data_IF_092855969226
#
_entry.id   IF_092855969226
#
_cell.length_a   1.000
_cell.length_b   1.000
_cell.length_c   1.000
_cell.angle_alpha   90.00
_cell.angle_beta   90.00
_cell.angle_gamma   90.00
#
_symmetry.space_group_name_H-M   'P 1'
#
loop_
_entity.id
_entity.type
_entity.pdbx_description
1 polymer ?
#
# COMPACT_ATOMS: atom_id res chain seq x y z
N UNK A 1 35.40 -43.25 16.24
CA UNK A 1 34.66 -41.59 17.00
C UNK A 1 35.37 -40.84 16.34
N UNK A 2 34.03 -39.38 15.81
CA UNK A 2 33.00 -39.74 15.23
C UNK A 2 32.79 -38.95 14.05
N UNK A 3 31.99 -39.13 12.91
CA UNK A 3 31.60 -38.44 11.65
C UNK A 3 31.18 -37.41 12.00
N UNK A 4 31.71 -36.48 11.02
CA UNK A 4 30.61 -35.11 11.12
C UNK A 4 29.24 -35.41 9.96
N UNK A 5 28.59 -35.36 10.84
CA UNK A 5 27.16 -35.28 9.71
C UNK A 5 26.62 -33.97 8.90
N UNK A 6 26.68 -33.98 7.64
CA UNK A 6 26.32 -32.97 6.90
C UNK A 6 24.84 -32.78 7.01
N UNK A 7 24.17 -32.08 7.63
CA UNK A 7 22.80 -31.61 7.99
C UNK A 7 22.10 -31.11 6.51
N UNK A 8 21.54 -31.58 5.82
CA UNK A 8 20.59 -31.22 4.50
C UNK A 8 20.06 -30.60 4.76
N UNK A 9 19.95 -29.45 3.55
CA UNK A 9 19.26 -28.27 3.46
C UNK A 9 17.81 -28.69 3.33
N UNK A 10 17.22 -29.28 3.34
CA UNK A 10 15.91 -29.90 3.54
C UNK A 10 14.63 -29.31 4.01
N UNK A 11 14.88 -28.76 4.86
CA UNK A 11 13.81 -28.21 6.37
C UNK A 11 13.73 -27.21 5.97
N UNK A 12 14.36 -25.95 5.35
CA UNK A 12 13.64 -24.42 5.31
C UNK A 12 12.61 -24.51 4.04
N UNK A 13 12.79 -25.30 3.22
CA UNK A 13 11.87 -25.42 2.04
C UNK A 13 10.27 -25.22 2.21
N UNK A 14 10.13 -26.09 3.53
CA UNK A 14 8.76 -26.45 4.09
C UNK A 14 8.05 -25.36 4.83
N UNK A 15 8.56 -24.69 5.44
CA UNK A 15 7.96 -23.40 5.75
C UNK A 15 7.70 -22.33 4.42
N UNK A 16 8.17 -22.40 3.55
CA UNK A 16 7.74 -21.13 2.78
C UNK A 16 6.60 -21.16 1.99
N UNK A 17 6.15 -22.85 2.22
CA UNK A 17 5.13 -22.72 1.54
C UNK A 17 3.91 -23.11 2.05
N UNK A 18 3.80 -23.24 3.13
CA UNK A 18 2.75 -22.90 4.10
C UNK A 18 2.16 -22.05 4.70
N UNK A 19 2.92 -20.73 3.84
CA UNK A 19 2.80 -19.10 4.37
C UNK A 19 1.71 -18.57 2.94
N UNK A 20 1.06 -19.44 2.08
CA UNK A 20 1.11 -19.27 0.54
C UNK A 20 -0.65 -18.81 0.96
N UNK A 21 -0.94 -19.95 2.15
CA UNK A 21 -2.65 -19.70 2.31
C UNK A 21 -3.45 -19.12 3.08
N UNK A 22 -2.94 -17.96 3.04
CA UNK A 22 -3.78 -16.65 3.70
C UNK A 22 -3.58 -16.00 3.14
N UNK A 23 -5.17 -15.31 2.40
CA UNK A 23 -6.60 -15.36 2.50
C UNK A 23 -6.91 -14.14 2.42
N UNK A 24 -7.79 -13.64 1.59
CA UNK A 24 -9.08 -12.43 1.36
C UNK A 24 -9.09 -10.78 1.59
N UNK A 25 -8.39 -9.76 0.65
CA UNK A 25 -8.89 -8.96 0.55
C UNK A 25 -8.19 -7.28 1.17
N UNK A 26 -8.70 -6.05 0.77
CA UNK A 26 -8.96 -5.48 -0.14
C UNK A 26 -7.60 -4.45 -0.33
N UNK A 27 -7.31 -4.74 -1.72
CA UNK A 27 -6.31 -3.73 -1.99
C UNK A 27 -7.03 -2.92 -2.93
N UNK A 28 -6.02 -2.03 -3.29
CA UNK A 28 -5.86 -0.92 -4.77
C UNK A 28 -6.03 -1.83 -5.89
N UNK A 29 -5.75 -3.09 -6.19
CA UNK A 29 -6.26 -3.42 -6.68
C UNK A 29 -7.74 -4.28 -6.28
N UNK A 30 -8.89 -4.09 -7.27
CA UNK A 30 -9.35 -4.91 -7.03
C UNK A 30 -9.84 -5.27 -8.37
N UNK A 31 -9.72 -6.67 -8.53
CA UNK A 31 -10.07 -7.93 -9.70
C UNK A 31 -11.64 -7.86 -9.62
N UNK A 32 -12.80 -7.04 -8.60
CA UNK A 32 -13.72 -7.08 -9.37
C UNK A 32 -14.26 -5.76 -9.66
N UNK A 33 -14.91 -5.43 -10.72
CA UNK A 33 -15.62 -3.91 -10.99
C UNK A 33 -17.07 -4.53 -10.46
N UNK A 34 -17.95 -2.99 -10.46
CA UNK A 34 -18.65 -2.90 -9.23
C UNK A 34 -19.86 -2.83 -10.46
N UNK A 35 -21.28 -3.49 -10.26
CA UNK A 35 -22.32 -3.26 -11.11
C UNK A 35 -22.96 -1.83 -11.93
N UNK A 36 -23.48 -1.71 -13.06
CA UNK A 36 -23.94 -0.81 -13.45
C UNK A 36 -24.50 0.50 -12.85
N UNK A 37 -24.32 1.30 -12.05
CA UNK A 37 -25.10 2.24 -11.29
C UNK A 37 -24.42 2.38 -9.87
N UNK A 38 -23.93 0.99 -9.24
CA UNK A 38 -23.35 1.02 -7.90
C UNK A 38 -21.91 1.16 -7.81
N UNK A 39 -21.66 1.54 -6.21
CA UNK A 39 -20.63 2.14 -6.01
C UNK A 39 -20.12 1.61 -4.57
N UNK A 40 -18.73 1.85 -4.37
CA UNK A 40 -18.24 1.85 -3.14
C UNK A 40 -17.62 2.97 -3.14
N UNK A 41 -17.61 3.68 -1.46
CA UNK A 41 -16.63 4.57 -0.65
C UNK A 41 -15.85 4.20 0.69
N UNK A 42 -14.86 4.14 0.59
CA UNK A 42 -13.93 4.30 1.59
C UNK A 42 -13.17 5.42 2.35
N UNK A 43 -13.94 5.60 3.48
CA UNK A 43 -13.21 6.68 4.27
C UNK A 43 -11.92 5.87 5.00
N UNK A 44 -10.95 6.13 4.99
CA UNK A 44 -9.70 5.45 5.94
C UNK A 44 -8.74 6.59 6.37
N UNK A 45 -8.66 6.58 7.98
CA UNK A 45 -7.68 7.27 8.93
C UNK A 45 -7.04 6.69 9.27
N UNK A 46 -5.50 7.12 8.94
CA UNK A 46 -4.36 6.47 9.86
C UNK A 46 -3.09 7.01 10.47
N UNK A 47 -2.93 6.64 11.29
CA UNK A 47 -1.63 7.32 11.83
C UNK A 47 -0.46 6.19 11.69
N UNK A 48 0.54 6.94 11.57
CA UNK A 48 2.19 5.91 12.07
C UNK A 48 2.84 7.33 12.91
N UNK A 49 3.54 6.54 13.98
CA UNK A 49 4.80 7.01 14.52
C UNK A 49 5.96 6.47 14.85
N UNK A 50 7.69 6.53 14.22
CA UNK A 50 8.08 5.46 14.66
C UNK A 50 9.82 5.94 14.29
N UNK A 51 10.63 5.78 15.53
CA UNK A 51 12.20 6.48 14.66
C UNK A 51 12.89 4.92 13.85
N UNK A 52 11.87 3.57 13.01
CA UNK A 52 13.00 3.18 12.54
C UNK A 52 13.08 3.63 11.30
N UNK A 53 13.98 3.09 10.48
CA UNK A 53 14.70 3.46 9.02
C UNK A 53 15.14 2.33 8.52
N UNK A 54 14.80 2.00 6.95
CA UNK A 54 15.86 1.48 6.19
C UNK A 54 16.56 2.12 5.21
N UNK A 55 18.04 1.85 5.22
CA UNK A 55 18.88 2.64 4.70
C UNK A 55 19.02 2.47 3.22
N UNK A 56 20.44 2.91 2.88
CA UNK A 56 20.59 2.16 1.18
C UNK A 56 20.95 1.18 0.75
N UNK A 57 20.85 0.11 1.37
CA UNK A 57 21.07 -1.39 1.67
C UNK A 57 19.96 -1.94 2.16
N UNK A 58 19.16 -1.34 2.65
CA UNK A 58 17.52 -2.20 3.02
C UNK A 58 18.09 -2.60 4.74
N UNK A 59 18.75 -2.37 5.32
CA UNK A 59 18.93 -2.71 6.69
C UNK A 59 18.12 -2.03 7.51
N UNK A 60 17.20 -2.45 8.42
CA UNK A 60 16.62 -1.66 9.32
C UNK A 60 17.47 -1.27 10.65
N UNK A 61 17.07 -0.28 10.85
CA UNK A 61 18.29 0.71 11.86
C UNK A 61 16.91 1.63 12.72
N UNK A 62 17.29 2.58 13.68
CA UNK A 62 16.81 3.66 13.79
C UNK A 62 17.76 4.97 13.09
N UNK A 63 16.75 6.10 12.89
CA UNK A 63 17.61 7.30 12.65
C UNK A 63 18.19 7.58 13.97
N UNK A 64 19.24 8.68 13.09
CA UNK A 64 19.83 9.52 13.71
C UNK A 64 19.42 10.26 15.27
N UNK A 65 20.32 10.62 15.82
CA UNK A 65 19.77 11.75 16.68
C UNK A 65 17.92 11.83 17.20
N UNK A 66 18.20 10.52 17.78
CA UNK A 66 16.49 10.10 18.03
C UNK A 66 15.53 10.72 17.46
N UNK A 67 15.88 10.59 15.69
CA UNK A 67 15.18 10.83 14.86
C UNK A 67 13.45 10.50 14.58
N UNK A 68 12.57 11.05 14.41
CA UNK A 68 11.47 10.38 14.23
C UNK A 68 10.49 10.98 13.01
N UNK A 69 9.70 9.81 12.86
CA UNK A 69 8.71 10.39 11.51
C UNK A 69 7.43 10.10 11.94
N UNK A 70 6.94 11.00 11.15
CA UNK A 70 5.16 10.74 11.69
C UNK A 70 4.47 11.04 10.41
N UNK A 71 3.23 9.93 10.71
CA UNK A 71 2.42 10.17 9.54
C UNK A 71 0.77 10.22 9.53
N UNK A 72 -0.27 11.62 9.84
CA UNK A 72 -1.22 11.30 9.84
C UNK A 72 -1.54 11.32 8.39
N UNK A 73 -2.99 10.97 7.95
CA UNK A 73 -2.95 10.61 6.67
C UNK A 73 -4.39 10.08 6.41
N UNK A 74 -5.42 10.96 6.12
CA UNK A 74 -7.27 10.84 5.45
C UNK A 74 -6.60 10.69 4.29
N UNK A 75 -7.73 9.31 3.75
CA UNK A 75 -7.74 8.50 2.56
C UNK A 75 -8.89 8.36 2.02
N UNK A 76 -9.55 8.89 0.64
CA UNK A 76 -10.95 8.74 0.35
C UNK A 76 -10.64 7.85 -0.67
N UNK A 77 -11.01 6.99 -1.02
CA UNK A 77 -11.67 6.22 -1.46
C UNK A 77 -13.01 5.92 -2.05
N UNK A 78 -13.16 6.12 -3.57
CA UNK A 78 -14.51 6.00 -4.25
C UNK A 78 -14.09 5.17 -5.68
N UNK A 79 -15.31 4.39 -6.36
CA UNK A 79 -15.08 3.39 -7.19
C UNK A 79 -16.99 3.75 -7.60
N UNK A 80 -17.20 3.62 -8.71
CA UNK A 80 -18.43 3.70 -9.17
C UNK A 80 -18.80 2.91 -10.98
N UNK A 81 -19.56 1.87 -10.84
CA UNK A 81 -19.94 1.27 -12.23
C UNK A 81 -20.33 2.14 -13.02
N UNK A 82 -19.86 2.50 -14.28
CA UNK A 82 -20.17 3.49 -15.46
C UNK A 82 -20.86 2.19 -16.58
N UNK A 83 -20.84 1.12 -16.01
CA UNK A 83 -21.16 0.06 -17.19
C UNK A 83 -20.95 -1.49 -16.27
N UNK A 84 -21.48 -2.30 -16.64
CA UNK A 84 -21.54 -3.84 -16.11
C UNK A 84 -19.55 -4.41 -16.66
N UNK A 85 -18.98 -3.44 -17.75
CA UNK A 85 -17.53 -4.31 -17.52
C UNK A 85 -16.40 -3.02 -17.08
N UNK A 86 -17.34 -1.26 -16.67
CA UNK A 86 -16.01 -0.30 -16.85
C UNK A 86 -16.47 0.53 -15.18
N UNK A 87 -15.75 0.90 -14.37
CA UNK A 87 -15.92 1.37 -13.47
C UNK A 87 -14.84 2.82 -13.15
N UNK A 88 -15.33 3.68 -12.95
CA UNK A 88 -14.89 4.79 -12.77
C UNK A 88 -14.10 4.74 -11.26
N UNK A 89 -12.99 4.88 -10.86
CA UNK A 89 -11.84 5.09 -9.70
C UNK A 89 -11.46 6.21 -9.50
N UNK A 90 -11.74 6.79 -8.30
CA UNK A 90 -10.81 7.50 -7.50
C UNK A 90 -10.43 7.99 -6.28
N UNK A 91 -9.17 8.19 -5.95
CA UNK A 91 -8.29 7.63 -4.55
C UNK A 91 -7.28 9.03 -3.96
N UNK A 92 -8.05 9.57 -3.10
CA UNK A 92 -7.68 11.01 -2.94
C UNK A 92 -7.05 11.14 -1.10
N UNK A 93 -6.16 11.94 -1.19
CA UNK A 93 -5.24 11.90 -0.04
C UNK A 93 -4.98 13.38 0.08
N UNK A 94 -5.47 13.52 1.81
CA UNK A 94 -4.59 14.36 2.53
C UNK A 94 -4.09 13.82 3.65
N UNK A 95 -2.63 14.66 3.34
CA UNK A 95 -2.01 13.64 4.51
C UNK A 95 -1.15 15.23 5.44
N UNK A 96 -0.65 14.94 6.70
CA UNK A 96 0.05 15.65 7.57
C UNK A 96 1.49 14.79 8.02
N UNK A 97 2.32 15.13 7.60
CA UNK A 97 4.08 14.31 7.67
C UNK A 97 4.81 15.10 8.63
N UNK A 98 5.41 14.75 9.51
CA UNK A 98 6.57 15.47 10.33
C UNK A 98 7.72 14.30 10.62
N UNK A 99 8.80 15.38 10.83
CA UNK A 99 9.73 14.66 10.86
C UNK A 99 10.30 15.66 11.50
N UNK A 100 11.31 14.67 13.22
CA UNK A 100 11.61 15.77 14.37
C UNK A 100 13.41 14.31 14.64
N UNK A 101 14.23 15.52 14.85
CA UNK A 101 15.31 14.60 15.76
C UNK A 101 15.78 16.09 16.90
N UNK A 102 17.08 15.24 17.71
CA UNK A 102 17.50 16.27 18.14
C UNK A 102 18.58 17.07 17.78
N UNK A 103 19.18 16.38 16.10
CA UNK A 103 19.59 17.49 15.55
C UNK A 103 19.55 19.20 14.77
N UNK A 104 20.39 19.76 14.04
CA UNK A 104 19.70 21.00 13.59
C UNK A 104 18.81 21.15 12.24
N UNK A 105 17.95 19.79 12.13
CA UNK A 105 17.09 19.58 11.25
C UNK A 105 15.64 20.26 11.94
N UNK A 106 15.50 19.63 13.70
CA UNK A 106 14.73 20.27 14.94
C UNK A 106 13.21 19.38 14.53
N UNK A 107 12.13 19.86 14.99
CA UNK A 107 10.81 19.14 14.69
C UNK A 107 9.92 20.45 13.36
N UNK A 108 9.86 19.59 12.43
CA UNK A 108 9.01 20.03 11.22
C UNK A 108 8.17 18.99 10.41
N UNK A 109 7.12 19.75 9.92
CA UNK A 109 5.89 19.48 9.28
C UNK A 109 5.44 19.83 8.09
N UNK A 110 4.66 19.40 6.86
CA UNK A 110 4.03 20.09 6.09
C UNK A 110 2.68 18.74 6.54
N UNK A 111 1.75 19.72 5.56
CA UNK A 111 0.40 19.20 5.93
C UNK A 111 -0.72 19.92 4.64
N UNK A 112 -1.13 18.89 3.86
CA UNK A 112 -2.12 19.07 2.44
C UNK A 112 -2.02 17.89 1.98
N UNK A 113 -2.96 18.30 0.60
CA UNK A 113 -3.25 17.18 -0.45
C UNK A 113 -1.95 16.64 -0.97
N UNK A 114 -2.12 15.23 -1.21
CA UNK A 114 -0.53 14.12 -1.32
C UNK A 114 -0.60 14.43 -3.05
N UNK A 115 -0.10 13.36 -3.64
CA UNK A 115 -0.41 12.66 -4.98
C UNK A 115 -1.90 12.16 -4.87
N UNK A 116 -2.61 13.02 -5.72
CA UNK A 116 -3.62 11.83 -5.76
C UNK A 116 -4.18 10.95 -7.18
N UNK A 117 -4.98 10.25 -7.18
CA UNK A 117 -4.91 9.25 -8.54
C UNK A 117 -6.65 8.97 -9.15
N UNK A 118 -6.66 9.08 -10.14
CA UNK A 118 -7.78 8.76 -10.54
C UNK A 118 -7.76 8.37 -12.35
N UNK A 119 -9.05 7.47 -12.29
CA UNK A 119 -8.90 6.30 -13.56
C UNK A 119 -9.50 5.55 -13.95
N UNK A 120 -9.77 4.31 -15.02
CA UNK A 120 -10.49 3.56 -15.12
C UNK A 120 -10.09 1.97 -14.85
N UNK A 121 -11.19 1.61 -14.42
CA UNK A 121 -10.79 -0.31 -14.51
C UNK A 121 -12.03 -0.99 -15.41
N UNK A 122 -11.13 -1.81 -15.75
CA UNK A 122 -12.53 -2.40 -16.97
C UNK A 122 -12.44 -4.14 -16.59
N UNK A 123 -13.29 -4.71 -16.70
CA UNK A 123 -13.51 -6.16 -16.29
C UNK A 123 -12.86 -7.04 -17.17
N UNK A 124 -11.66 -8.11 -16.94
CA UNK A 124 -11.70 -8.85 -17.35
C UNK A 124 -11.69 -10.18 -17.05
N UNK A 125 -12.32 -11.24 -18.31
CA UNK A 125 -13.20 -12.41 -17.59
C UNK A 125 -12.19 -13.55 -18.07
N UNK A 126 -11.30 -14.24 -16.87
CA UNK A 126 -9.78 -14.91 -17.48
C UNK A 126 -10.17 -16.44 -17.68
N UNK A 127 -11.47 -16.87 -17.22
CA UNK A 127 -12.01 -17.84 -17.47
C UNK A 127 -13.46 -17.99 -17.62
N UNK A 128 -13.49 -16.81 -18.33
CA UNK A 128 -15.01 -16.36 -18.78
C UNK A 128 -15.88 -15.79 -17.83
N UNK A 129 -17.28 -15.39 -17.90
CA UNK A 129 -17.68 -14.66 -17.18
C UNK A 129 -18.07 -15.11 -15.68
N UNK A 130 -18.81 -16.58 -15.97
CA UNK A 130 -19.15 -17.40 -14.91
C UNK A 130 -17.63 -18.39 -14.39
N UNK A 131 -16.63 -18.07 -14.65
CA UNK A 131 -15.57 -18.64 -14.24
C UNK A 131 -15.41 -17.90 -12.71
N UNK A 132 -14.58 -18.81 -11.50
CA UNK A 132 -14.22 -18.49 -10.31
C UNK A 132 -13.18 -17.66 -10.06
N UNK A 133 -12.31 -17.01 -11.24
CA UNK A 133 -11.66 -16.11 -11.03
C UNK A 133 -12.15 -14.96 -12.05
N UNK A 134 -12.01 -13.60 -11.43
CA UNK A 134 -12.24 -12.58 -11.63
C UNK A 134 -11.05 -11.55 -12.10
N UNK A 135 -11.15 -10.87 -12.71
CA UNK A 135 -9.78 -9.98 -13.32
C UNK A 135 -10.49 -8.69 -13.80
N UNK A 136 -9.09 -7.52 -13.49
CA UNK A 136 -9.66 -5.98 -14.07
C UNK A 136 -7.81 -5.74 -14.89
N UNK A 137 -8.28 -4.91 -15.75
CA UNK A 137 -7.23 -4.17 -16.27
C UNK A 137 -7.67 -2.44 -15.58
N UNK A 138 -6.83 -1.89 -14.66
CA UNK A 138 -6.74 -0.32 -14.23
C UNK A 138 -5.77 0.40 -15.01
N UNK A 139 -6.42 1.51 -15.39
CA UNK A 139 -5.24 2.59 -15.78
C UNK A 139 -5.55 3.86 -14.95
N UNK A 140 -4.76 4.60 -14.30
CA UNK A 140 -4.65 5.52 -13.38
C UNK A 140 -3.88 6.68 -14.21
N UNK A 141 -4.14 7.90 -13.48
CA UNK A 141 -3.61 9.12 -13.62
C UNK A 141 -3.19 9.79 -12.58
N UNK A 142 -2.03 9.61 -12.06
CA UNK A 142 -1.65 10.24 -11.10
C UNK A 142 -1.15 12.13 -11.12
N UNK A 143 -1.54 12.70 -10.23
CA UNK A 143 -1.99 14.00 -10.34
C UNK A 143 -1.44 14.53 -8.63
N UNK A 144 -0.24 15.46 -8.80
CA UNK A 144 0.06 15.91 -7.52
C UNK A 144 -0.49 17.19 -7.26
N UNK A 145 -1.43 17.36 -6.03
CA UNK A 145 -2.25 18.43 -5.44
C UNK A 145 -1.70 19.37 -4.86
N UNK A 146 -0.63 19.70 -4.82
CA UNK A 146 0.37 20.68 -4.21
C UNK A 146 2.13 20.63 -4.80
N UNK A 147 2.43 22.09 -4.11
CA UNK A 147 3.51 22.34 -4.98
C UNK A 147 5.03 21.50 -4.51
N UNK A 148 6.06 20.69 -5.51
CA UNK A 148 7.22 20.31 -5.19
C UNK A 148 7.80 21.02 -4.23
N UNK A 149 8.10 20.84 -3.43
CA UNK A 149 9.15 21.24 -2.36
C UNK A 149 10.77 20.86 -2.60
N UNK A 150 11.58 21.86 -3.28
CA UNK A 150 12.74 21.61 -3.72
C UNK A 150 13.90 22.04 -2.44
N UNK A 151 13.55 22.73 -1.79
CA UNK A 151 14.53 23.09 -0.58
C UNK A 151 14.73 22.30 0.38
N UNK A 152 14.35 21.08 0.87
CA UNK A 152 14.05 20.09 1.53
C UNK A 152 13.87 21.07 2.71
N UNK A 153 13.62 21.69 3.24
CA UNK A 153 13.11 22.08 4.48
C UNK A 153 11.73 21.79 5.40
N UNK A 154 11.21 20.79 4.84
CA UNK A 154 10.61 20.42 5.43
C UNK A 154 9.69 19.24 4.78
N UNK A 155 9.35 17.86 5.76
CA UNK A 155 9.12 16.43 5.07
C UNK A 155 8.32 16.47 3.70
N UNK A 156 8.28 16.16 2.74
CA UNK A 156 7.53 16.06 1.46
C UNK A 156 6.33 15.27 1.76
N UNK A 157 4.97 15.52 1.05
CA UNK A 157 3.48 15.11 1.20
C UNK A 157 3.92 13.66 0.14
N UNK A 158 4.55 13.73 -0.68
CA UNK A 158 4.82 12.86 -1.35
C UNK A 158 5.77 12.63 -2.57
N UNK A 159 6.04 12.04 -3.86
CA UNK A 159 6.89 12.74 -5.13
C UNK A 159 6.55 13.85 -5.79
N UNK A 160 5.52 14.34 -5.89
CA UNK A 160 5.28 15.55 -6.64
C UNK A 160 5.08 15.50 -8.13
N UNK A 161 5.10 14.25 -8.55
CA UNK A 161 5.41 13.94 -10.00
C UNK A 161 3.79 13.39 -10.62
N UNK A 162 3.71 14.13 -11.32
CA UNK A 162 2.62 13.40 -12.86
C UNK A 162 3.12 11.88 -13.19
N UNK A 163 1.88 11.44 -13.41
CA UNK A 163 2.55 9.97 -13.57
C UNK A 163 1.15 9.03 -13.92
N UNK A 164 0.97 7.95 -15.11
CA UNK A 164 0.51 7.07 -15.32
C UNK A 164 0.61 5.35 -14.57
N UNK A 165 -0.12 5.03 -13.99
CA UNK A 165 -0.17 3.58 -13.62
C UNK A 165 -1.05 2.28 -14.30
N UNK A 166 -0.44 1.65 -15.15
CA UNK A 166 -0.94 0.33 -15.19
C UNK A 166 -1.18 -0.57 -14.42
N UNK A 167 -2.04 -1.07 -14.20
CA UNK A 167 -2.01 -2.20 -13.10
C UNK A 167 -3.38 -3.62 -13.47
N UNK A 168 -2.92 -4.79 -13.53
CA UNK A 168 -3.63 -6.02 -13.44
C UNK A 168 -3.84 -6.44 -12.33
N UNK A 169 -5.00 -7.09 -12.16
CA UNK A 169 -5.79 -7.69 -10.89
C UNK A 169 -6.31 -9.47 -11.32
N UNK A 170 -6.50 -9.60 -10.07
CA UNK A 170 -7.10 -11.24 -10.61
C UNK A 170 -6.88 -11.87 -9.22
N UNK A 171 -8.51 -12.18 -8.91
CA UNK A 171 -8.88 -12.80 -7.59
C UNK A 171 -9.76 -13.66 -7.89
N UNK A 172 -11.09 -14.20 -6.50
CA UNK A 172 -11.36 -15.06 -6.66
C UNK A 172 -12.20 -15.97 -5.38
N UNK A 173 -13.12 -16.12 -5.20
CA UNK A 173 -14.20 -16.76 -4.09
C UNK A 173 -13.00 -18.18 -3.07
N UNK A 174 -13.10 -18.30 -2.23
CA UNK A 174 -12.18 -19.79 -1.98
C UNK A 174 -13.57 -20.24 -0.76
N UNK A 175 -13.46 -21.13 -0.16
CA UNK A 175 -13.62 -21.62 1.77
C UNK A 175 -13.24 -22.61 2.30
N UNK A 176 -12.93 -21.87 2.76
CA UNK A 176 -11.88 -22.40 4.71
C UNK A 176 -12.75 -23.17 5.52
N UNK A 177 -12.52 -24.39 5.67
CA UNK A 177 -13.70 -25.16 6.37
C UNK A 177 -15.26 -24.57 6.22
N UNK A 178 -15.15 -24.10 7.01
CA UNK A 178 -17.22 -23.81 7.22
C UNK A 178 -17.22 -22.25 6.96
N UNK A 179 -15.98 -21.45 6.91
CA UNK A 179 -15.64 -20.20 6.67
C UNK A 179 -15.61 -19.75 4.92
N UNK A 180 -15.97 -18.56 4.52
CA UNK A 180 -15.96 -18.16 3.21
C UNK A 180 -14.83 -17.51 2.86
N UNK A 181 -14.22 -17.13 2.10
CA UNK A 181 -13.53 -16.10 2.25
C UNK A 181 -13.15 -15.77 0.44
N UNK A 182 -11.93 -14.96 -0.01
CA UNK A 182 -11.64 -14.78 -1.80
C UNK A 182 -9.74 -14.50 -1.49
N UNK A 183 -9.21 -14.17 -2.32
CA UNK A 183 -7.99 -13.65 -2.53
C UNK A 183 -7.66 -12.73 -4.09
N UNK A 184 -7.46 -11.74 -3.37
CA UNK A 184 -6.73 -10.76 -4.40
C UNK A 184 -5.41 -10.65 -4.74
N UNK A 185 -4.90 -10.63 -5.77
CA UNK A 185 -3.63 -10.20 -6.34
C UNK A 185 -3.47 -9.51 -7.72
N UNK A 186 -2.71 -7.67 -7.45
CA UNK A 186 -2.32 -6.86 -8.24
C UNK A 186 -1.08 -6.72 -8.13
N UNK A 187 -0.53 -6.32 -9.40
CA UNK A 187 0.67 -6.63 -10.08
C UNK A 187 0.06 -4.75 -11.10
N UNK A 188 1.39 -4.22 -11.06
CA UNK A 188 1.50 -2.77 -11.64
C UNK A 188 2.89 -1.87 -12.37
N UNK A 189 2.35 -1.77 -12.63
CA UNK A 189 3.66 -0.39 -13.46
C UNK A 189 3.51 0.95 -13.42
N UNK A 190 4.03 2.08 -12.54
CA UNK A 190 3.72 3.06 -12.07
C UNK A 190 5.10 3.68 -12.85
N UNK A 191 5.01 4.49 -14.04
CA UNK A 191 5.58 5.57 -14.28
C UNK A 191 5.04 7.03 -14.63
N UNK A 192 6.36 7.63 -13.86
CA UNK A 192 6.70 9.00 -13.14
C UNK A 192 6.79 10.05 -14.51
N UNK A 193 6.98 10.63 -14.29
CA UNK A 193 7.44 12.04 -15.61
C UNK A 193 8.38 12.69 -15.10
N UNK A 194 8.27 12.66 -13.88
CA UNK A 194 9.40 14.12 -12.81
C UNK A 194 10.79 13.09 -12.47
N UNK A 195 11.34 13.58 -11.42
CA UNK A 195 12.38 13.28 -10.54
C UNK A 195 12.09 11.65 -10.52
N UNK A 196 11.54 11.35 -9.38
CA UNK A 196 11.38 9.78 -8.59
C UNK A 196 10.87 9.01 -9.60
N UNK A 197 12.23 7.68 -9.54
CA UNK A 197 11.67 6.21 -10.59
C UNK A 197 10.25 6.08 -11.06
N UNK A 198 10.69 5.27 -12.38
CA UNK A 198 9.22 4.30 -12.50
C UNK A 198 9.14 3.21 -11.45
N UNK A 199 8.08 2.24 -11.12
CA UNK A 199 7.77 1.70 -9.89
C UNK A 199 7.34 0.38 -10.42
N UNK A 200 7.91 -1.22 -9.97
CA UNK A 200 6.87 -1.74 -10.03
C UNK A 200 6.38 -2.12 -8.73
N UNK A 201 4.59 -2.88 -9.13
CA UNK A 201 4.06 -2.85 -8.08
C UNK A 201 3.57 -3.91 -7.43
N UNK A 202 3.57 -4.57 -6.11
CA UNK A 202 3.31 -6.21 -6.55
C UNK A 202 2.05 -5.91 -5.12
N UNK A 203 0.89 -6.07 -5.01
CA UNK A 203 0.04 -5.62 -4.17
C UNK A 203 -0.73 -7.13 -3.58
N UNK A 204 -0.51 -8.35 -2.39
CA UNK A 204 -1.31 -8.91 -2.38
C UNK A 204 -1.90 -8.27 -1.35
N UNK A 205 -3.99 -9.00 -1.25
CA UNK A 205 -4.75 -8.95 -0.34
C UNK A 205 -5.63 -9.96 0.06
N UNK A 206 -5.74 -9.75 1.73
CA UNK A 206 -6.09 -11.03 2.42
C UNK A 206 -6.90 -10.56 3.57
N UNK A 207 -8.37 -11.84 3.69
CA UNK A 207 -8.76 -11.59 5.01
C UNK A 207 -9.74 -12.89 5.09
N UNK A 208 -10.62 -13.25 6.06
CA UNK A 208 -11.59 -14.53 5.71
C UNK A 208 -13.28 -14.36 6.77
N UNK A 209 -14.09 -14.75 6.16
CA UNK A 209 -15.60 -14.40 7.32
C UNK A 209 -15.43 -15.22 8.79
N UNK A 210 -14.79 -14.65 9.98
CA UNK A 210 -14.85 -15.15 10.82
C UNK A 210 -16.06 -15.61 11.91
N UNK A 211 -17.17 -14.67 11.67
CA UNK A 211 -18.84 -15.29 11.41
C UNK A 211 -19.62 -14.08 10.70
N UNK A 212 -20.94 -14.32 10.72
CA UNK A 212 -22.30 -13.48 9.81
C UNK A 212 -21.42 -12.21 9.47
N UNK A 213 -20.95 -11.25 10.16
CA UNK A 213 -20.54 -9.75 10.51
C UNK A 213 -19.20 -9.54 10.74
N UNK A 214 -18.66 -10.76 10.71
CA UNK A 214 -17.34 -10.29 11.46
C UNK A 214 -15.71 -10.75 10.24
N UNK A 215 -15.03 -10.28 9.38
CA UNK A 215 -14.11 -11.06 8.89
C UNK A 215 -13.04 -10.17 8.84
N UNK A 216 -11.84 -11.24 9.15
CA UNK A 216 -10.53 -10.69 9.26
C UNK A 216 -10.07 -10.69 8.02
N UNK A 217 -8.65 -9.48 8.04
CA UNK A 217 -8.17 -8.89 7.13
C UNK A 217 -6.58 -8.68 7.01
N UNK A 218 -5.55 -9.34 6.38
CA UNK A 218 -4.34 -9.19 6.37
C UNK A 218 -3.99 -8.65 4.84
N UNK A 219 -3.37 -7.42 4.76
CA UNK A 219 -2.93 -7.32 3.24
C UNK A 219 -1.03 -7.10 3.23
N UNK A 220 -0.53 -7.46 2.15
CA UNK A 220 0.77 -7.39 1.95
C UNK A 220 0.96 -6.41 0.60
N UNK A 221 1.87 -5.26 0.47
CA UNK A 221 2.19 -4.17 -0.27
C UNK A 221 3.58 -4.14 -0.86
N UNK A 222 3.98 -4.39 -2.15
CA UNK A 222 5.13 -3.82 -2.47
C UNK A 222 5.64 -2.95 -3.38
N UNK A 223 6.17 -2.02 -3.11
CA UNK A 223 6.63 -1.20 -4.05
C UNK A 223 8.14 -1.57 -4.23
N UNK A 224 8.58 -1.71 -5.28
CA UNK A 224 10.21 -1.29 -6.24
C UNK A 224 10.37 -0.56 -7.11
N UNK A 225 11.55 0.11 -6.99
CA UNK A 225 11.76 1.56 -7.98
C UNK A 225 12.37 0.64 -8.68
N UNK A 226 12.12 0.97 -10.40
CA UNK A 226 12.68 0.47 -11.66
C UNK A 226 14.24 0.77 -11.52
N UNK A 227 15.14 2.12 -10.96
CA UNK A 227 16.37 2.45 -10.95
C UNK A 227 16.56 3.77 -11.55
N UNK A 228 15.11 4.29 -12.80
CA UNK A 228 15.38 5.06 -13.49
C UNK A 228 15.27 6.57 -12.95
N UNK A 229 14.94 6.60 -11.86
CA UNK A 229 14.53 8.22 -11.18
C UNK A 229 16.29 8.93 -11.53
N UNK A 230 15.90 10.43 -11.68
CA UNK A 230 16.63 11.70 -12.27
C UNK A 230 16.94 12.47 -10.83
N UNK A 231 18.28 13.34 -11.60
CA UNK A 231 19.01 14.19 -10.12
C UNK A 231 19.30 13.40 -8.65
N UNK A 232 19.86 14.16 -7.64
CA UNK A 232 20.38 13.50 -6.49
C UNK A 232 19.76 12.62 -6.20
N UNK A 233 19.79 11.24 -5.38
CA UNK A 233 18.98 9.78 -5.21
C UNK A 233 18.70 10.41 -3.87
N UNK A 234 18.97 11.29 -3.29
CA UNK A 234 17.98 11.53 -2.05
C UNK A 234 18.49 12.95 -1.42
N UNK A 235 17.04 13.88 -1.02
CA UNK A 235 17.23 15.25 -0.42
C UNK A 235 17.21 15.00 0.94
N UNK A 236 18.51 15.38 1.74
CA UNK A 236 19.51 14.85 2.84
C UNK A 236 18.37 16.57 3.68
N UNK A 237 18.18 16.26 4.57
CA UNK A 237 17.65 17.04 6.15
C UNK A 237 18.86 18.49 5.76
N UNK A 238 18.48 19.82 5.81
CA UNK A 238 19.83 20.73 5.69
C UNK A 238 20.54 20.38 7.17
N UNK A 239 21.86 20.46 6.88
CA UNK A 239 22.49 20.03 8.29
C UNK A 239 22.52 18.82 8.79
N UNK A 240 22.07 17.55 8.12
CA UNK A 240 21.56 16.29 8.55
C UNK A 240 22.06 15.38 7.46
N UNK A 241 22.41 13.91 7.78
CA UNK A 241 22.76 13.08 6.77
C UNK A 241 21.20 12.06 6.42
N UNK A 242 20.27 12.63 7.46
CA UNK A 242 19.30 11.85 6.73
C UNK A 242 18.28 12.14 5.88
N UNK A 243 17.97 10.88 4.57
CA UNK A 243 17.11 11.32 3.30
C UNK A 243 15.89 11.44 4.21
N UNK A 244 15.60 12.86 3.95
CA UNK A 244 14.00 13.34 3.85
C UNK A 244 13.22 12.86 2.85
N UNK A 245 13.34 12.71 1.41
CA UNK A 245 12.94 12.32 0.16
C UNK A 245 13.79 11.14 -0.68
N UNK A 246 13.48 10.37 -0.81
CA UNK A 246 14.36 9.70 -1.92
C UNK A 246 13.78 9.42 -3.73
N UNK A 247 14.41 9.44 -4.73
CA UNK A 247 13.80 9.39 -5.83
C UNK A 247 13.81 7.73 -6.48
N UNK A 248 14.31 7.22 -5.50
CA UNK A 248 14.39 5.72 -5.13
C UNK A 248 13.88 5.08 -3.86
N UNK A 249 12.63 4.24 -3.84
CA UNK A 249 12.89 3.82 -2.43
C UNK A 249 12.15 2.44 -2.98
N UNK A 250 12.55 1.30 -2.48
CA UNK A 250 11.67 0.20 -1.96
C UNK A 250 10.83 -0.03 -1.01
N UNK A 251 9.61 -1.01 -0.92
CA UNK A 251 8.84 -0.63 0.33
C UNK A 251 7.81 -2.29 0.56
N UNK A 252 7.96 -2.82 1.14
CA UNK A 252 6.87 -3.86 1.84
C UNK A 252 6.38 -3.45 2.82
N UNK A 253 5.16 -3.59 3.13
CA UNK A 253 4.42 -3.25 4.50
C UNK A 253 3.23 -4.89 4.38
N UNK A 254 2.86 -4.83 5.59
CA UNK A 254 1.79 -6.02 5.97
C UNK A 254 1.12 -5.36 6.91
N UNK A 255 -0.38 -5.57 6.56
CA UNK A 255 -1.33 -4.76 7.44
C UNK A 255 -2.08 -5.75 7.94
N UNK A 256 -2.90 -5.97 9.21
CA UNK A 256 -3.97 -6.31 9.40
C UNK A 256 -5.38 -5.91 10.16
N UNK A 257 -5.92 -6.50 9.49
CA UNK A 257 -7.20 -5.49 10.42
C UNK A 257 -8.17 -6.09 10.19
N UNK A 258 -9.61 -6.01 10.93
CA UNK A 258 -10.71 -6.42 10.90
C UNK A 258 -11.82 -5.53 10.57
N UNK A 259 -12.94 -5.76 10.11
CA UNK A 259 -14.39 -5.49 9.24
C UNK A 259 -15.34 -5.95 10.03
N UNK A 260 -15.95 -5.49 9.90
CA UNK A 260 -17.35 -5.32 10.85
C UNK A 260 -18.12 -4.67 10.03
N UNK A 261 -19.46 -5.80 10.04
CA UNK A 261 -20.48 -5.16 8.73
C UNK A 261 -21.81 -4.36 10.09
N UNK A 262 -22.32 -3.52 9.50
CA UNK A 262 -23.92 -2.77 10.61
C UNK A 262 -24.98 -3.35 10.01
N UNK A 263 -25.84 -3.12 11.14
CA UNK A 263 -27.29 -3.68 10.20
C UNK A 263 -27.48 -2.40 9.54
N UNK A 264 -27.95 -2.40 8.25
CA UNK A 264 -27.94 -1.20 7.36
C UNK A 264 -26.68 -1.33 6.50
N UNK A 265 -25.72 -2.36 6.25
CA UNK A 265 -24.49 -2.81 5.36
C UNK A 265 -23.59 -1.92 5.22
N UNK A 266 -23.63 -0.92 6.10
CA UNK A 266 -22.36 -0.39 6.28
C UNK A 266 -21.40 -0.58 6.97
N UNK A 267 -19.75 -0.78 6.60
CA UNK A 267 -18.95 -1.85 7.03
C UNK A 267 -17.76 -0.46 7.95
N UNK A 268 -17.21 -1.27 9.01
CA UNK A 268 -16.11 -0.26 10.14
C UNK A 268 -15.18 -1.51 9.71
N UNK A 269 -14.17 -1.44 9.67
CA UNK A 269 -12.70 -1.72 9.42
C UNK A 269 -11.74 -0.81 10.88
N UNK A 270 -10.59 -1.87 11.30
CA UNK A 270 -9.61 -1.46 12.52
C UNK A 270 -9.06 -2.19 12.30
N UNK A 271 -7.32 -1.70 11.79
CA UNK A 271 -6.13 -2.67 11.89
C UNK A 271 -5.04 -1.94 12.68
N UNK A 272 -3.54 -2.38 12.01
CA UNK A 272 -2.48 -2.27 11.97
C UNK A 272 -1.87 -1.86 10.91
N UNK A 273 -0.65 -1.28 10.42
CA UNK A 273 -0.06 -1.28 9.66
C UNK A 273 1.50 -1.38 10.06
N UNK A 274 2.33 -2.23 8.74
CA UNK A 274 3.86 -2.62 9.39
C UNK A 274 4.78 -2.64 8.29
N UNK A 275 5.10 -1.56 7.99
CA UNK A 275 6.75 -1.69 7.43
C UNK A 275 7.91 -2.87 7.28
N UNK A 276 7.87 -3.99 6.72
CA UNK A 276 8.45 -5.43 7.31
C UNK A 276 9.63 -5.04 6.28
N UNK A 277 9.98 -4.18 5.17
CA UNK A 277 11.07 -4.18 4.33
C UNK A 277 11.19 -3.02 3.54
N UNK A 278 12.38 -2.43 3.45
CA UNK A 278 12.33 -1.12 2.28
C UNK A 278 13.78 -1.00 1.81
N UNK A 279 13.82 0.35 1.15
CA UNK A 279 14.88 0.71 1.09
C UNK A 279 15.09 2.45 0.91
N UNK A 280 15.77 3.57 1.61
CA UNK A 280 15.78 4.89 1.83
C UNK A 280 14.11 5.23 2.07
N UNK A 281 13.57 4.69 3.57
CA UNK A 281 12.16 4.56 3.60
C UNK A 281 12.08 4.44 5.03
N UNK A 282 11.06 5.23 5.37
CA UNK A 282 10.32 5.00 7.30
C UNK A 282 10.14 3.53 7.55
N UNK A 283 10.15 3.31 8.30
CA UNK A 283 10.30 1.88 9.33
C UNK A 283 8.83 1.67 10.31
N UNK A 284 8.36 3.03 10.01
CA UNK A 284 7.25 3.32 10.87
C UNK A 284 6.18 2.58 11.24
N UNK A 285 5.35 1.82 12.07
CA UNK A 285 4.11 1.28 11.70
C UNK A 285 3.41 2.07 12.44
N UNK A 286 1.53 1.96 12.41
CA UNK A 286 0.60 2.37 13.52
C UNK A 286 -0.93 1.94 13.00
N UNK A 287 -1.99 2.42 13.60
CA UNK A 287 -2.98 1.56 13.36
C UNK A 287 -3.56 2.57 12.40
N UNK A 288 -4.95 1.72 11.94
CA UNK A 288 -6.01 2.71 11.19
C UNK A 288 -7.45 2.29 11.45
N UNK A 289 -8.16 3.55 10.86
CA UNK A 289 -9.58 3.07 10.89
C UNK A 289 -10.18 3.18 9.60
N UNK A 290 -11.03 2.33 8.94
CA UNK A 290 -11.68 3.00 7.99
C UNK A 290 -13.39 2.52 8.24
N UNK A 291 -14.16 3.33 6.86
CA UNK A 291 -15.64 3.32 7.42
C UNK A 291 -16.17 3.35 5.84
N UNK A 292 -16.88 1.83 5.62
CA UNK A 292 -16.95 1.40 3.85
C UNK A 292 -18.73 2.08 3.76
N UNK A 293 -19.18 2.75 2.64
CA UNK A 293 -20.32 2.34 2.38
C UNK A 293 -20.34 2.24 0.63
N UNK A 294 -21.92 1.22 0.64
CA UNK A 294 -22.02 0.92 -0.62
C UNK A 294 -23.88 1.33 -0.92
N UNK A 295 -23.46 1.33 -2.64
CA UNK A 295 -24.88 1.70 -2.68
C UNK A 295 -25.64 1.48 -4.47
#
# INVERSE_FOLDING_TARGET
MPAAHRATPARRARLALALLALAAGPCWASAWVDEAGHGLVILKASHTDGGAVFNSHGQSGNFPDAGRSRQDQLNLYGEYGLSADLTLVGNFYFSKVGYRNDSGYGDRHSSGWSDQEIGLRYRLDPDGRDGPWQGALQLLALVPAYARQRDGERPALGQGDYGAELRYSVGRGYRLGEHDGYVDLGTAVRLRGGDASDEARLDVSSGVALAPRWMLIGEFNVIQSLGNGKGPNRIYAPGDNTPIRGNNLDFSKLQASVLYTLPGGSQLQLGYQQPVAGRNTGGAGGPFVAAWWRF
#
